data_IF_316590996011
#
_entry.id   IF_316590996011
#
_cell.length_a   1.000
_cell.length_b   1.000
_cell.length_c   1.000
_cell.angle_alpha   90.00
_cell.angle_beta   90.00
_cell.angle_gamma   90.00
#
_symmetry.space_group_name_H-M   'P 1'
#
loop_
_entity.id
_entity.type
_entity.pdbx_description
1 polymer ?
#
# COMPACT_ATOMS: atom_id res chain seq x y z
N UNK A 1 25.97 43.53 10.52
CA UNK A 1 25.73 42.44 9.63
C UNK A 1 24.53 41.68 9.81
N UNK A 2 23.13 41.80 9.18
CA UNK A 2 22.07 40.36 9.45
C UNK A 2 22.04 39.91 8.34
N UNK A 3 22.56 38.38 8.75
CA UNK A 3 22.38 37.14 8.10
C UNK A 3 21.39 36.31 7.48
N UNK A 4 20.83 37.38 6.58
CA UNK A 4 19.20 36.86 6.18
C UNK A 4 19.42 35.33 6.46
N UNK A 5 18.30 34.51 6.66
CA UNK A 5 18.04 32.76 6.22
C UNK A 5 17.31 32.92 4.85
N UNK A 6 17.77 31.89 4.02
CA UNK A 6 17.75 31.75 3.09
C UNK A 6 16.77 30.72 2.74
N UNK A 7 15.41 30.80 2.75
CA UNK A 7 14.41 29.97 2.44
C UNK A 7 14.21 29.68 1.21
N UNK A 8 15.32 28.20 0.50
CA UNK A 8 15.24 28.16 -0.52
C UNK A 8 13.49 27.64 -0.94
N UNK A 9 13.16 28.37 -1.55
CA UNK A 9 11.87 28.10 -2.26
C UNK A 9 11.95 26.94 -3.15
N UNK A 10 11.18 25.92 -3.89
CA UNK A 10 11.86 24.59 -4.39
C UNK A 10 11.77 25.36 -5.96
N UNK A 11 12.54 25.51 -7.33
CA UNK A 11 12.57 25.54 -8.20
C UNK A 11 11.40 24.79 -9.10
N UNK A 12 10.72 26.08 -9.10
CA UNK A 12 9.60 25.60 -10.46
C UNK A 12 9.19 24.37 -11.43
N UNK A 13 10.94 24.00 -12.12
CA UNK A 13 11.21 23.13 -12.61
C UNK A 13 11.26 21.82 -12.11
N UNK A 14 11.54 21.71 -10.57
CA UNK A 14 11.63 20.68 -9.93
C UNK A 14 10.19 19.96 -9.70
N UNK A 15 9.34 20.94 -9.86
CA UNK A 15 7.83 20.42 -8.68
C UNK A 15 7.03 19.67 -10.04
N UNK A 16 7.36 20.46 -11.35
CA UNK A 16 6.57 20.19 -12.48
C UNK A 16 6.99 19.06 -12.70
N UNK A 17 8.77 18.52 -12.56
CA UNK A 17 9.24 17.46 -13.19
C UNK A 17 8.75 16.20 -12.18
N UNK A 18 8.62 16.25 -10.76
CA UNK A 18 8.00 15.33 -9.74
C UNK A 18 6.52 15.38 -10.11
N UNK A 19 5.98 16.20 -10.41
CA UNK A 19 4.15 16.14 -10.91
C UNK A 19 3.98 15.23 -12.09
N UNK A 20 4.62 15.80 -13.02
CA UNK A 20 4.30 14.74 -14.23
C UNK A 20 5.41 13.63 -14.16
N UNK A 21 6.72 13.29 -14.01
CA UNK A 21 6.92 11.77 -13.29
C UNK A 21 5.77 10.89 -12.53
N UNK A 22 5.26 11.21 -11.67
CA UNK A 22 3.87 11.23 -11.17
C UNK A 22 2.34 10.61 -11.92
N UNK A 23 2.69 11.33 -12.83
CA UNK A 23 1.08 11.40 -13.59
C UNK A 23 1.85 10.27 -14.51
N UNK A 24 3.01 10.40 -15.22
CA UNK A 24 2.60 9.39 -16.28
C UNK A 24 3.26 8.06 -16.05
N UNK A 25 3.82 7.75 -14.57
CA UNK A 25 3.52 6.72 -14.28
C UNK A 25 1.72 5.69 -14.40
N UNK A 26 1.09 6.60 -13.79
CA UNK A 26 -0.26 6.13 -13.79
C UNK A 26 -0.91 5.94 -15.20
N UNK A 27 -0.39 6.42 -16.28
CA UNK A 27 -0.63 6.38 -17.64
C UNK A 27 0.36 5.16 -18.35
N UNK A 28 1.25 5.00 -17.90
CA UNK A 28 1.96 3.96 -17.78
C UNK A 28 1.20 2.43 -17.29
N UNK A 29 1.01 2.45 -16.38
CA UNK A 29 0.00 1.46 -15.70
C UNK A 29 -1.26 1.10 -16.95
N UNK A 30 -1.81 2.28 -16.82
CA UNK A 30 -3.06 1.95 -17.44
C UNK A 30 -3.06 1.42 -18.84
N UNK A 31 -1.82 1.84 -19.49
CA UNK A 31 -1.64 1.96 -20.98
C UNK A 31 -1.50 0.29 -21.74
N UNK A 32 -1.53 -0.47 -20.53
CA UNK A 32 -1.40 -1.56 -20.54
C UNK A 32 -2.86 -2.77 -20.65
N UNK A 33 -3.17 -2.10 -20.41
CA UNK A 33 -5.39 -2.05 -20.16
C UNK A 33 -6.24 -1.83 -21.28
N UNK A 34 -6.84 -2.53 -22.38
CA UNK A 34 -8.19 -2.55 -22.89
C UNK A 34 -8.82 -1.35 -21.91
N UNK A 35 -9.76 -0.66 -22.88
CA UNK A 35 -10.99 -0.11 -22.50
C UNK A 35 -11.98 -1.20 -21.36
N UNK A 36 -12.12 -2.08 -21.91
CA UNK A 36 -13.10 -3.02 -21.56
C UNK A 36 -12.26 -3.70 -19.62
N UNK A 37 -11.20 -3.66 -19.87
CA UNK A 37 -10.51 -4.01 -18.69
C UNK A 37 -10.53 -2.73 -17.04
N UNK A 38 -10.76 -1.44 -18.12
CA UNK A 38 -10.68 -0.43 -16.99
C UNK A 38 -12.18 -0.11 -16.19
N UNK A 39 -13.02 -0.75 -16.44
CA UNK A 39 -14.41 -0.24 -16.39
C UNK A 39 -15.09 -0.84 -14.87
N UNK A 40 -14.50 -2.56 -15.31
CA UNK A 40 -15.63 -3.49 -13.95
C UNK A 40 -14.58 -2.91 -12.71
N UNK A 41 -15.66 -3.42 -11.68
CA UNK A 41 -15.57 -3.27 -10.16
C UNK A 41 -15.73 -4.83 -9.73
N UNK A 42 -14.77 -5.46 -9.50
CA UNK A 42 -14.69 -6.53 -9.17
C UNK A 42 -14.87 -6.99 -7.42
N UNK A 43 -14.92 -5.99 -7.12
CA UNK A 43 -15.58 -6.01 -5.25
C UNK A 43 -16.07 -4.72 -4.91
N UNK A 44 -16.38 -4.31 -4.12
CA UNK A 44 -16.67 -3.54 -3.37
C UNK A 44 -15.00 -2.58 -2.78
N UNK A 45 -14.62 -3.11 -2.47
CA UNK A 45 -13.22 -2.66 -1.95
C UNK A 45 -12.71 -2.32 -2.88
N UNK A 46 -12.37 -2.77 -4.13
CA UNK A 46 -12.06 -2.58 -5.20
C UNK A 46 -12.33 -0.97 -6.35
N UNK A 47 -12.04 -0.29 -7.06
CA UNK A 47 -12.62 0.43 -8.02
C UNK A 47 -11.84 0.38 -9.17
N UNK A 48 -12.97 0.61 -10.37
CA UNK A 48 -12.55 0.27 -11.57
C UNK A 48 -10.91 1.33 -12.45
N UNK A 49 -10.04 0.83 -12.74
CA UNK A 49 -8.85 1.73 -13.02
C UNK A 49 -9.09 2.82 -13.72
N UNK A 50 -10.47 3.26 -14.22
CA UNK A 50 -10.99 4.44 -15.41
C UNK A 50 -11.17 5.32 -14.36
N UNK A 51 -11.76 4.64 -13.06
CA UNK A 51 -12.13 5.68 -11.91
C UNK A 51 -10.97 5.73 -11.00
N UNK A 52 -9.43 5.36 -10.94
CA UNK A 52 -8.38 5.46 -10.56
C UNK A 52 -7.69 6.68 -11.17
N UNK A 53 -7.67 6.60 -12.25
CA UNK A 53 -7.31 7.34 -13.17
C UNK A 53 -7.66 8.83 -13.30
N UNK A 54 -9.25 8.71 -13.13
CA UNK A 54 -10.26 10.21 -12.94
C UNK A 54 -9.79 10.99 -11.88
N UNK A 55 -10.19 10.05 -10.70
CA UNK A 55 -10.33 10.35 -9.33
C UNK A 55 -8.98 11.05 -8.83
N UNK A 56 -7.85 10.57 -9.25
CA UNK A 56 -6.50 11.23 -9.19
C UNK A 56 -6.24 12.70 -9.43
N UNK A 57 -6.82 12.67 -10.87
CA UNK A 57 -6.83 13.85 -11.40
C UNK A 57 -8.24 15.02 -10.99
N UNK A 58 -9.29 14.32 -10.39
CA UNK A 58 -9.92 14.99 -9.86
C UNK A 58 -9.53 15.78 -8.68
N UNK A 59 -8.79 15.24 -8.32
CA UNK A 59 -7.99 15.36 -6.85
C UNK A 59 -7.52 17.50 -7.10
N UNK A 60 -6.13 16.69 -8.26
CA UNK A 60 -5.75 18.12 -8.31
C UNK A 60 -6.79 19.61 -9.11
N UNK A 61 -7.64 18.96 -9.90
CA UNK A 61 -8.75 20.22 -10.11
C UNK A 61 -9.43 20.22 -9.27
N UNK A 62 -10.02 19.94 -8.00
CA UNK A 62 -10.99 20.52 -6.69
C UNK A 62 -9.77 20.88 -5.91
N UNK A 63 -8.48 20.69 -5.71
CA UNK A 63 -7.63 21.25 -4.41
C UNK A 63 -6.78 22.28 -4.78
N UNK A 64 -6.36 22.05 -5.78
CA UNK A 64 -4.93 22.90 -6.58
C UNK A 64 -5.87 23.99 -7.61
N UNK A 65 -6.31 22.84 -8.82
CA UNK A 65 -6.59 24.65 -9.96
C UNK A 65 -7.91 25.21 -9.24
N UNK A 66 -8.60 24.77 -8.36
CA UNK A 66 -9.74 25.45 -7.88
C UNK A 66 -9.02 26.34 -7.07
N UNK A 67 -8.09 26.77 -6.56
CA UNK A 67 -7.43 28.01 -5.99
C UNK A 67 -6.88 28.74 -6.79
N UNK A 68 -6.28 28.47 -8.13
CA UNK A 68 -6.04 29.13 -9.02
C UNK A 68 -6.89 30.02 -9.96
N UNK A 69 -7.02 31.96 -9.61
CA UNK A 69 -7.76 32.82 -10.15
C UNK A 69 -8.04 32.57 -11.05
N UNK A 70 -9.67 32.45 -11.03
CA UNK A 70 -10.26 32.72 -12.46
C UNK A 70 -10.50 31.07 -12.93
N UNK A 71 -9.88 29.85 -12.56
CA UNK A 71 -10.33 28.85 -12.73
C UNK A 71 -11.31 28.35 -12.82
N UNK A 72 -12.45 27.72 -13.83
CA UNK A 72 -13.43 26.83 -13.93
C UNK A 72 -13.41 25.47 -14.16
N UNK A 73 -13.89 24.48 -13.97
CA UNK A 73 -13.88 23.13 -14.47
C UNK A 73 -14.82 23.42 -15.19
N UNK A 74 -14.77 22.36 -16.10
CA UNK A 74 -15.47 21.94 -17.55
C UNK A 74 -16.45 21.47 -17.58
N UNK A 75 -16.02 20.10 -16.67
CA UNK A 75 -17.34 19.11 -16.31
C UNK A 75 -17.79 19.20 -14.95
N UNK A 76 -18.56 20.07 -14.49
CA UNK A 76 -19.16 20.21 -13.30
C UNK A 76 -19.67 18.50 -12.34
N UNK A 77 -20.31 17.75 -13.14
CA UNK A 77 -20.45 16.19 -13.30
C UNK A 77 -19.24 15.56 -12.60
N UNK A 78 -17.96 15.66 -13.01
CA UNK A 78 -16.92 15.02 -12.88
C UNK A 78 -16.66 15.24 -11.01
N UNK A 79 -16.87 16.21 -10.84
CA UNK A 79 -16.88 16.39 -8.94
C UNK A 79 -18.03 15.74 -8.34
N UNK A 80 -18.64 14.92 -8.92
CA UNK A 80 -19.23 13.95 -8.09
C UNK A 80 -19.07 12.82 -8.48
N UNK A 81 -18.92 12.44 -9.68
CA UNK A 81 -18.45 11.14 -9.99
C UNK A 81 -17.43 10.53 -9.47
N UNK A 82 -16.30 11.77 -9.58
CA UNK A 82 -15.05 11.13 -8.84
C UNK A 82 -14.44 11.53 -7.84
N UNK A 83 -15.17 12.56 -6.64
CA UNK A 83 -15.35 12.21 -5.07
C UNK A 83 -15.52 10.99 -4.56
N UNK A 84 -14.18 10.92 -3.84
CA UNK A 84 -13.89 9.65 -2.97
C UNK A 84 -14.87 9.43 -2.02
N UNK A 85 -14.30 10.15 -0.78
CA UNK A 85 -14.81 9.93 0.11
C UNK A 85 -15.32 11.74 1.34
N UNK A 86 -15.05 12.59 0.29
CA UNK A 86 -15.10 13.96 1.02
C UNK A 86 -16.46 14.28 1.22
N UNK A 87 -16.58 14.34 2.34
CA UNK A 87 -18.68 15.14 2.98
C UNK A 87 -18.26 16.41 2.68
N UNK A 88 -17.20 16.92 2.83
CA UNK A 88 -17.52 18.51 3.26
C UNK A 88 -17.31 19.01 1.86
N UNK A 89 -16.88 18.30 0.66
CA UNK A 89 -16.76 18.70 -0.89
C UNK A 89 -18.12 18.66 -1.08
N UNK A 90 -18.89 17.55 -0.97
CA UNK A 90 -20.13 17.46 -1.10
C UNK A 90 -20.90 15.57 -1.87
N UNK A 91 -21.66 15.60 -2.55
CA UNK A 91 -22.15 14.33 -2.74
C UNK A 91 -21.81 13.49 -4.16
N UNK A 92 -21.65 12.09 -4.01
CA UNK A 92 -20.82 12.04 -4.53
C UNK A 92 -21.27 10.15 -5.40
N UNK A 93 -20.95 9.82 -6.13
CA UNK A 93 -21.03 8.62 -6.86
C UNK A 93 -20.74 7.69 -5.69
N UNK A 94 -21.80 6.62 -5.78
CA UNK A 94 -22.01 5.22 -4.67
C UNK A 94 -20.67 4.53 -5.08
N UNK A 95 -19.45 3.74 -3.70
CA UNK A 95 -18.34 3.28 -3.67
C UNK A 95 -18.71 2.00 -4.20
N UNK A 96 -19.97 1.09 -4.34
CA UNK A 96 -20.53 -0.12 -4.82
C UNK A 96 -20.53 0.28 -6.31
N UNK A 97 -20.95 1.48 -6.76
CA UNK A 97 -21.63 1.47 -8.22
C UNK A 97 -20.82 1.64 -8.70
N UNK A 98 -19.44 1.71 -8.80
CA UNK A 98 -18.34 2.88 -9.32
C UNK A 98 -18.28 1.93 -10.95
N UNK A 99 -18.09 0.34 -10.80
CA UNK A 99 -18.52 -0.39 -11.92
C UNK A 99 -19.48 -0.10 -13.10
N UNK A 100 -20.64 0.57 -12.60
CA UNK A 100 -21.47 0.92 -13.50
C UNK A 100 -21.87 1.89 -14.76
N UNK A 101 -20.56 2.97 -13.88
CA UNK A 101 -20.58 3.91 -14.74
C UNK A 101 -19.27 3.94 -16.13
N UNK A 102 -20.13 3.57 -17.24
CA UNK A 102 -19.74 3.58 -18.24
C UNK A 102 -19.61 4.50 -19.23
N UNK A 103 -19.91 5.84 -18.37
CA UNK A 103 -18.99 7.46 -19.12
C UNK A 103 -18.71 8.39 -18.06
N UNK A 104 -17.62 9.09 -18.00
CA UNK A 104 -17.04 8.95 -18.94
C UNK A 104 -16.23 7.66 -19.75
N UNK A 105 -15.66 7.39 -20.87
CA UNK A 105 -15.14 6.92 -21.86
C UNK A 105 -13.72 6.66 -21.26
N UNK A 106 -13.32 5.48 -21.46
CA UNK A 106 -11.65 6.11 -21.37
C UNK A 106 -10.93 6.70 -21.69
N UNK A 107 -11.46 6.87 -23.08
CA UNK A 107 -10.69 8.19 -23.79
C UNK A 107 -11.27 9.55 -23.32
N UNK A 108 -12.44 10.03 -22.78
CA UNK A 108 -13.03 11.15 -22.64
C UNK A 108 -11.53 11.40 -20.64
N UNK A 109 -12.03 10.13 -20.65
CA UNK A 109 -10.56 10.05 -18.64
C UNK A 109 -9.35 10.88 -19.51
N UNK A 110 -8.96 10.33 -20.47
CA UNK A 110 -7.37 10.35 -20.34
C UNK A 110 -7.44 12.27 -21.57
N UNK A 111 -8.14 12.37 -21.95
CA UNK A 111 -8.24 13.58 -22.41
C UNK A 111 -8.61 14.24 -21.12
N UNK A 112 -9.52 14.38 -19.97
CA UNK A 112 -9.49 14.99 -18.43
C UNK A 112 -7.92 14.72 -18.01
N UNK A 113 -7.57 14.36 -17.64
CA UNK A 113 -6.03 13.76 -17.72
C UNK A 113 -5.33 15.01 -17.91
N UNK A 114 -5.28 14.88 -19.22
CA UNK A 114 -4.23 15.90 -20.07
C UNK A 114 -4.41 17.41 -20.00
N UNK A 115 -5.60 17.50 -20.02
CA UNK A 115 -6.57 18.83 -20.05
C UNK A 115 -5.65 19.30 -18.47
N UNK A 116 -5.82 18.81 -17.04
CA UNK A 116 -5.80 18.72 -15.68
C UNK A 116 -4.16 19.26 -15.78
N UNK A 117 -3.02 18.36 -16.29
CA UNK A 117 -2.02 18.40 -16.33
C UNK A 117 -1.49 19.42 -16.86
N UNK A 118 -1.93 19.81 -18.27
CA UNK A 118 -1.15 21.00 -19.07
C UNK A 118 -1.91 22.50 -18.05
N UNK A 119 -3.13 22.51 -17.17
CA UNK A 119 -3.48 23.60 -16.88
C UNK A 119 -2.66 23.22 -15.55
N UNK A 120 -2.40 22.29 -14.28
CA UNK A 120 -1.45 22.50 -13.68
C UNK A 120 -0.15 22.68 -13.59
N UNK A 121 0.35 22.90 -14.70
CA UNK A 121 1.76 22.68 -15.30
C UNK A 121 1.41 24.28 -15.74
N UNK A 122 0.62 24.65 -16.39
CA UNK A 122 0.64 26.21 -16.89
C UNK A 122 0.22 27.20 -15.24
N UNK A 123 -0.15 26.56 -14.39
CA UNK A 123 -0.35 27.48 -13.45
C UNK A 123 1.34 27.57 -12.61
N UNK A 124 1.94 26.48 -12.07
CA UNK A 124 3.18 26.36 -11.68
C UNK A 124 4.29 27.18 -12.55
N UNK A 125 3.91 27.32 -13.49
CA UNK A 125 4.94 27.74 -14.27
C UNK A 125 4.77 29.86 -14.56
N UNK A 126 3.28 29.87 -14.56
CA UNK A 126 2.94 31.02 -13.99
C UNK A 126 3.66 31.84 -12.84
N UNK A 127 3.35 30.97 -11.79
CA UNK A 127 3.51 31.25 -10.06
C UNK A 127 1.77 31.75 -9.53
N UNK A 128 0.75 30.65 -10.55
CA UNK A 128 -0.36 31.13 -9.87
C UNK A 128 -0.87 30.15 -8.84
N UNK A 129 0.01 29.68 -8.50
CA UNK A 129 -0.23 28.43 -7.29
C UNK A 129 0.18 29.01 -6.22
N UNK A 130 -0.52 28.83 -5.03
CA UNK A 130 -0.25 29.65 -4.06
C UNK A 130 0.33 28.44 -3.10
N UNK A 131 1.32 29.15 -1.53
CA UNK A 131 1.49 27.98 -0.80
C UNK A 131 1.14 27.01 -0.25
N UNK A 132 -0.31 27.00 -0.42
CA UNK A 132 -0.88 26.11 0.30
C UNK A 132 -1.45 25.19 -0.66
N UNK A 133 -1.54 25.65 -1.94
CA UNK A 133 -1.52 25.02 -3.37
C UNK A 133 -0.55 24.07 -3.81
N UNK A 134 0.70 24.08 -3.31
CA UNK A 134 1.83 23.71 -3.27
C UNK A 134 1.84 22.49 -2.70
N UNK A 135 1.40 22.86 -1.18
CA UNK A 135 1.18 21.63 -0.43
C UNK A 135 0.27 20.27 -0.42
N UNK A 136 -0.64 20.98 -0.97
CA UNK A 136 -2.22 20.14 -1.56
C UNK A 136 -1.18 19.40 -2.90
N UNK A 137 -0.52 20.16 -4.25
CA UNK A 137 -0.02 19.36 -5.08
C UNK A 137 0.62 18.17 -4.75
N UNK A 138 1.88 18.44 -3.76
CA UNK A 138 2.72 17.20 -3.02
C UNK A 138 2.01 16.23 -2.29
N UNK A 139 0.62 16.31 -1.74
CA UNK A 139 -0.06 15.72 -0.80
C UNK A 139 -1.03 15.14 -2.28
N UNK A 140 -0.89 15.37 -3.17
CA UNK A 140 -1.90 14.77 -4.75
C UNK A 140 -0.94 14.09 -5.35
N UNK A 141 0.34 14.49 -5.44
CA UNK A 141 1.48 13.43 -5.86
C UNK A 141 1.47 12.49 -5.16
N UNK A 142 1.47 11.94 -3.54
CA UNK A 142 1.19 11.03 -3.11
C UNK A 142 0.10 10.02 -2.91
N UNK A 143 -0.44 10.52 -2.91
CA UNK A 143 -2.09 10.21 -2.78
C UNK A 143 -2.64 10.03 -4.25
N UNK A 144 -1.92 9.97 -5.27
CA UNK A 144 -1.94 9.56 -6.53
C UNK A 144 -0.98 8.31 -6.91
N UNK A 145 -0.03 8.19 -6.18
CA UNK A 145 0.73 6.83 -5.80
C UNK A 145 0.13 5.74 -4.91
N UNK A 146 -0.60 5.83 -3.99
CA UNK A 146 -1.23 5.18 -2.83
C UNK A 146 -2.24 4.23 -4.57
N UNK A 147 -3.41 5.72 -5.35
CA UNK A 147 -4.15 5.17 -6.35
C UNK A 147 -2.74 4.04 -7.26
N UNK A 148 -1.96 4.43 -7.67
CA UNK A 148 -0.86 3.75 -8.32
C UNK A 148 -0.91 1.88 -8.36
N UNK A 149 -0.36 1.90 -6.44
CA UNK A 149 -0.72 0.83 -5.76
C UNK A 149 -2.53 0.07 -5.74
N UNK A 150 -3.31 0.56 -5.66
CA UNK A 150 -4.28 0.18 -5.59
C UNK A 150 -4.70 -0.17 -7.33
N UNK A 151 -4.41 0.65 -7.86
CA UNK A 151 -4.48 0.06 -9.39
C UNK A 151 -4.35 -1.12 -9.67
N UNK A 152 -3.31 -1.33 -9.99
CA UNK A 152 -2.33 -2.72 -9.69
C UNK A 152 -3.37 -3.97 -8.87
N UNK A 153 -3.76 -3.83 -7.46
CA UNK A 153 -4.18 -4.56 -6.63
C UNK A 153 -5.47 -5.04 -7.29
N UNK A 154 -6.26 -3.96 -7.21
CA UNK A 154 -7.75 -4.27 -8.31
C UNK A 154 -7.82 -4.58 -9.59
N UNK A 155 -6.68 -4.20 -10.54
CA UNK A 155 -6.78 -4.64 -11.90
C UNK A 155 -5.79 -6.46 -11.44
N UNK A 156 -5.10 -6.90 -10.19
CA UNK A 156 -5.01 -8.09 -10.23
C UNK A 156 -6.23 -9.11 -9.79
N UNK A 157 -6.95 -8.60 -8.46
CA UNK A 157 -8.04 -9.48 -8.41
C UNK A 157 -8.85 -9.09 -9.59
N UNK A 158 -9.46 -8.42 -10.28
CA UNK A 158 -9.93 -8.43 -11.52
C UNK A 158 -10.03 -9.54 -12.12
N UNK A 159 -8.57 -9.49 -13.02
CA UNK A 159 -8.12 -10.71 -13.77
C UNK A 159 -8.03 -11.73 -13.52
N UNK A 160 -7.74 -11.90 -11.54
CA UNK A 160 -7.61 -13.63 -11.09
C UNK A 160 -8.69 -14.11 -11.13
N UNK A 161 -10.14 -13.01 -11.37
CA UNK A 161 -11.77 -13.68 -11.42
C UNK A 161 -12.00 -13.98 -13.16
N UNK A 162 -11.18 -13.94 -13.95
CA UNK A 162 -11.18 -14.21 -15.43
C UNK A 162 -10.69 -15.68 -15.37
N UNK A 163 -11.37 -16.31 -16.66
CA UNK A 163 -10.82 -18.04 -16.29
C UNK A 163 -9.81 -18.46 -17.48
N UNK A 164 -9.46 -17.25 -18.23
CA UNK A 164 -8.49 -17.12 -18.92
C UNK A 164 -7.79 -16.80 -18.69
N UNK A 165 -7.38 -16.29 -17.19
CA UNK A 165 -5.89 -15.66 -16.39
C UNK A 165 -5.34 -14.11 -17.25
N UNK A 166 -6.29 -13.38 -17.70
CA UNK A 166 -5.34 -12.23 -18.45
C UNK A 166 -4.08 -11.96 -18.02
N UNK A 167 -3.18 -11.77 -18.79
CA UNK A 167 -1.58 -11.47 -18.43
C UNK A 167 -1.70 -10.09 -18.37
N UNK A 168 -1.04 -9.03 -17.38
CA UNK A 168 -1.18 -7.72 -17.03
C UNK A 168 0.17 -7.35 -17.25
N UNK A 169 1.26 -8.43 -17.18
CA UNK A 169 2.68 -7.79 -17.36
C UNK A 169 3.26 -9.34 -18.40
N UNK A 170 3.68 -9.39 -19.93
CA UNK A 170 4.40 -10.54 -20.31
C UNK A 170 6.00 -10.24 -19.70
N UNK A 171 6.21 -11.12 -18.90
CA UNK A 171 7.26 -11.78 -18.22
C UNK A 171 7.76 -13.18 -18.17
N UNK A 172 8.58 -13.38 -18.25
CA UNK A 172 9.09 -14.86 -17.63
C UNK A 172 8.96 -15.21 -16.03
N UNK A 173 8.52 -16.24 -15.53
CA UNK A 173 8.76 -16.33 -14.51
C UNK A 173 10.20 -16.69 -13.78
N UNK A 174 10.43 -16.13 -13.06
CA UNK A 174 11.74 -15.84 -11.76
C UNK A 174 11.91 -17.45 -11.61
N UNK A 175 13.52 -17.88 -12.25
CA UNK A 175 13.53 -19.18 -11.79
C UNK A 175 13.49 -19.50 -10.06
N UNK A 176 13.39 -20.84 -10.07
CA UNK A 176 13.46 -21.60 -8.65
C UNK A 176 14.74 -20.51 -7.93
N UNK A 177 14.34 -20.35 -6.96
CA UNK A 177 15.15 -20.29 -5.52
C UNK A 177 15.63 -20.75 -5.11
N UNK A 178 16.88 -21.19 -4.53
CA UNK A 178 17.43 -22.07 -3.64
C UNK A 178 16.28 -21.67 -1.81
N UNK A 179 15.46 -22.16 -1.49
CA UNK A 179 15.36 -22.27 0.18
C UNK A 179 16.05 -21.02 0.43
N UNK A 180 15.53 -20.36 1.37
CA UNK A 180 16.18 -19.03 2.52
C UNK A 180 16.33 -20.37 3.29
N UNK A 181 17.97 -19.73 4.15
CA UNK A 181 18.48 -20.64 5.69
C UNK A 181 17.08 -19.85 6.61
N UNK A 182 17.31 -20.30 7.72
CA UNK A 182 16.79 -20.18 8.54
C UNK A 182 16.65 -18.91 9.23
N UNK A 183 15.41 -18.32 9.77
CA UNK A 183 15.29 -16.88 9.65
C UNK A 183 16.26 -16.59 11.32
N UNK A 184 16.35 -15.55 11.19
CA UNK A 184 17.80 -14.67 11.86
C UNK A 184 16.62 -13.90 12.74
N UNK A 185 17.17 -13.29 14.04
CA UNK A 185 16.63 -12.61 14.88
C UNK A 185 16.90 -11.39 15.16
N UNK A 186 16.97 -10.33 15.23
CA UNK A 186 17.57 -8.87 15.54
C UNK A 186 16.86 -8.63 17.00
N UNK A 187 17.52 -8.40 17.81
CA UNK A 187 17.47 -7.99 19.33
C UNK A 187 16.70 -6.61 18.98
N UNK A 188 15.29 -6.75 19.68
CA UNK A 188 14.93 -5.60 20.11
C UNK A 188 15.49 -5.00 21.54
N UNK A 189 15.99 -3.88 21.54
CA UNK A 189 16.94 -3.37 23.13
C UNK A 189 14.98 -2.90 23.53
N UNK A 190 14.66 -3.30 25.36
CA UNK A 190 14.21 -2.87 25.98
C UNK A 190 14.10 -1.08 26.14
N UNK A 191 13.54 -0.46 25.92
CA UNK A 191 13.77 0.87 26.19
C UNK A 191 12.23 1.85 26.06
N UNK A 192 12.65 3.37 25.57
CA UNK A 192 11.98 4.26 25.31
C UNK A 192 12.40 4.79 23.80
N UNK A 193 11.58 4.26 22.95
CA UNK A 193 11.80 4.96 21.43
C UNK A 193 11.04 6.24 20.77
N UNK A 194 11.34 6.42 20.41
CA UNK A 194 10.61 8.02 19.65
C UNK A 194 10.18 7.43 18.12
N UNK A 195 9.46 7.05 18.25
CA UNK A 195 8.44 7.02 16.91
C UNK A 195 7.38 8.19 16.27
N UNK A 196 7.01 7.98 14.50
CA UNK A 196 6.81 9.01 13.96
C UNK A 196 7.56 9.76 13.43
N UNK A 197 6.94 10.55 12.20
CA UNK A 197 7.20 11.75 11.70
C UNK A 197 7.53 12.21 12.75
N UNK A 198 8.60 13.87 12.26
CA UNK A 198 8.56 15.03 13.12
C UNK A 198 7.09 16.11 12.95
N UNK A 199 6.70 16.78 13.23
CA UNK A 199 5.58 17.69 13.35
C UNK A 199 6.18 18.80 12.96
N UNK A 200 5.82 19.45 11.11
CA UNK A 200 6.30 20.85 10.84
C UNK A 200 5.72 21.96 11.47
N UNK A 201 4.44 21.99 12.33
CA UNK A 201 4.26 22.75 13.12
C UNK A 201 4.79 22.71 14.67
N UNK A 202 5.59 22.15 14.82
CA UNK A 202 6.11 22.09 16.40
C UNK A 202 5.54 21.40 17.49
N UNK A 203 4.61 20.42 17.07
CA UNK A 203 3.60 20.01 17.63
C UNK A 203 4.40 18.47 18.63
N UNK A 204 5.73 18.07 18.09
CA UNK A 204 6.41 17.15 18.74
C UNK A 204 6.20 17.31 20.24
N UNK A 205 6.33 16.37 20.82
CA UNK A 205 6.59 15.84 22.51
C UNK A 205 7.51 16.94 23.34
N UNK A 206 7.18 17.26 24.23
CA UNK A 206 8.62 17.96 24.90
C UNK A 206 9.69 16.55 25.32
N UNK A 207 10.64 17.80 24.98
CA UNK A 207 12.41 16.84 25.16
C UNK A 207 12.69 15.54 24.12
N UNK A 208 11.73 15.67 22.73
CA UNK A 208 11.91 15.07 21.45
C UNK A 208 13.01 16.18 20.65
N UNK A 209 13.99 15.87 21.09
CA UNK A 209 15.16 16.37 20.37
C UNK A 209 16.13 15.64 19.71
N UNK A 210 16.22 15.67 17.92
CA UNK A 210 17.05 14.94 17.18
C UNK A 210 18.44 14.36 18.08
N UNK A 211 18.58 13.40 18.34
CA UNK A 211 20.22 12.64 19.54
C UNK A 211 20.84 12.81 18.00
N UNK A 212 20.80 13.28 17.16
CA UNK A 212 21.99 13.61 16.01
C UNK A 212 21.58 15.14 15.46
N UNK A 213 22.77 16.04 15.39
CA UNK A 213 22.63 16.69 14.77
C UNK A 213 22.17 17.43 13.19
N UNK A 214 21.46 16.44 12.46
CA UNK A 214 21.32 16.83 11.17
C UNK A 214 19.71 17.50 11.94
N UNK A 215 19.61 18.70 11.46
CA UNK A 215 18.70 19.28 11.43
C UNK A 215 17.45 18.18 10.20
N UNK A 216 16.48 18.18 10.47
CA UNK A 216 15.10 17.44 9.36
C UNK A 216 15.13 18.11 8.38
N UNK A 217 16.21 18.08 6.89
CA UNK A 217 15.10 18.35 5.71
C UNK A 217 13.87 17.82 5.66
N UNK A 218 12.83 18.64 6.04
CA UNK A 218 11.45 17.87 6.54
C UNK A 218 11.14 17.37 5.16
N UNK A 219 11.15 16.25 4.85
CA UNK A 219 10.21 15.30 3.42
C UNK A 219 8.79 15.41 4.15
N UNK A 220 8.44 14.78 3.18
CA UNK A 220 6.37 14.53 3.25
C UNK A 220 6.54 13.42 4.16
N UNK A 221 5.40 13.49 4.70
CA UNK A 221 4.84 12.09 5.55
C UNK A 221 3.12 12.45 5.86
N UNK A 222 2.42 11.65 5.75
CA UNK A 222 0.73 11.86 5.99
C UNK A 222 0.54 12.42 7.38
N UNK A 223 -0.28 12.61 7.72
CA UNK A 223 -0.92 13.61 9.28
C UNK A 223 -0.93 12.13 9.88
N UNK A 224 -1.20 11.13 10.02
CA UNK A 224 -1.18 10.21 10.96
C UNK A 224 0.09 9.31 11.14
N UNK A 225 0.70 10.02 10.65
CA UNK A 225 2.77 9.57 10.77
C UNK A 225 3.22 10.66 11.87
N UNK A 226 2.21 10.99 12.19
CA UNK A 226 2.53 12.40 13.37
C UNK A 226 2.26 12.54 14.34
N UNK A 227 1.89 13.47 15.53
CA UNK A 227 3.12 14.17 15.47
C UNK A 227 4.17 13.03 16.06
N UNK A 228 6.02 13.48 16.27
CA UNK A 228 6.44 12.10 16.65
C UNK A 228 6.39 12.44 18.29
N UNK A 229 6.49 10.83 18.44
CA UNK A 229 6.04 10.61 20.58
C UNK A 229 7.26 9.45 20.78
N UNK A 230 6.73 9.20 22.01
CA UNK A 230 7.53 8.46 22.93
C UNK A 230 6.68 7.32 23.19
N UNK A 231 7.41 5.82 22.84
CA UNK A 231 6.53 4.72 23.13
C UNK A 231 7.77 3.84 24.00
N UNK A 232 7.42 2.98 24.48
CA UNK A 232 7.68 2.13 25.46
C UNK A 232 7.96 0.83 24.86
N UNK A 233 9.65 0.35 24.07
CA UNK A 233 9.79 -1.08 23.79
C UNK A 233 9.85 -1.52 24.82
N UNK A 234 9.03 -2.97 24.93
CA UNK A 234 9.35 -4.26 26.23
C UNK A 234 10.48 -4.68 25.95
N UNK A 235 11.05 -4.85 24.47
CA UNK A 235 12.82 -5.64 24.67
C UNK A 235 12.17 -6.70 23.36
N UNK A 236 12.58 -7.84 22.85
CA UNK A 236 12.25 -8.51 22.54
C UNK A 236 13.03 -8.96 21.27
N UNK A 237 12.36 -9.68 20.04
CA UNK A 237 13.32 -9.93 18.52
C UNK A 237 12.62 -9.77 17.76
N UNK A 238 13.11 -9.52 16.56
CA UNK A 238 12.03 -9.42 15.85
C UNK A 238 12.99 -9.91 14.48
N UNK A 239 12.04 -11.22 13.30
CA UNK A 239 12.98 -11.78 12.35
C UNK A 239 13.25 -11.13 11.18
N UNK A 240 14.43 -11.19 11.16
CA UNK A 240 15.46 -10.35 9.95
C UNK A 240 14.64 -10.02 8.24
N UNK A 241 14.07 -11.17 8.09
CA UNK A 241 13.22 -11.53 6.58
C UNK A 241 12.10 -11.53 7.10
N UNK A 242 10.87 -11.26 5.83
CA UNK A 242 9.27 -11.86 5.63
C UNK A 242 9.50 -13.39 5.79
N UNK A 243 8.55 -13.79 6.05
CA UNK A 243 7.80 -15.67 6.15
C UNK A 243 7.49 -15.39 4.80
N UNK A 244 7.99 -16.77 4.20
CA UNK A 244 8.04 -17.51 2.72
C UNK A 244 6.87 -17.98 2.82
N UNK A 245 6.43 -18.40 1.11
CA UNK A 245 5.51 -19.23 1.21
C UNK A 245 5.96 -20.60 1.32
N UNK A 246 7.50 -21.13 1.00
CA UNK A 246 7.58 -22.26 1.72
C UNK A 246 7.27 -22.77 2.75
N UNK A 247 7.24 -21.32 3.56
CA UNK A 247 7.11 -21.87 5.19
C UNK A 247 5.77 -21.52 5.74
N UNK A 248 5.16 -21.07 4.81
CA UNK A 248 3.56 -21.04 4.92
C UNK A 248 2.90 -22.45 4.69
N UNK A 249 3.60 -23.36 3.14
CA UNK A 249 3.11 -24.39 3.11
C UNK A 249 3.30 -25.25 3.71
N UNK A 250 4.39 -25.34 5.31
CA UNK A 250 4.01 -25.96 5.75
C UNK A 250 3.12 -25.69 7.67
N UNK A 251 2.54 -24.23 7.23
CA UNK A 251 1.54 -24.21 8.03
C UNK A 251 0.76 -24.65 7.31
N UNK A 252 0.26 -24.91 6.44
CA UNK A 252 -0.85 -25.43 5.92
C UNK A 252 -1.43 -27.14 5.96
N UNK A 253 0.06 -27.81 5.74
CA UNK A 253 0.47 -28.74 5.86
C UNK A 253 0.05 -29.45 7.41
N UNK A 254 0.54 -28.78 8.27
CA UNK A 254 -0.08 -29.14 9.62
C UNK A 254 -1.65 -28.52 10.27
N UNK A 255 -2.20 -28.17 9.06
CA UNK A 255 -3.72 -27.88 9.38
C UNK A 255 -3.74 -26.46 9.85
N UNK A 256 -3.32 -25.91 9.67
CA UNK A 256 -3.46 -24.17 9.74
C UNK A 256 -5.03 -23.79 9.72
N UNK A 257 -5.28 -24.21 8.95
CA UNK A 257 -6.54 -23.69 8.02
C UNK A 257 -7.89 -24.57 9.25
N UNK A 258 -7.85 -25.88 9.29
CA UNK A 258 -8.42 -26.60 9.98
C UNK A 258 -8.09 -26.62 11.63
N UNK A 259 -7.47 -25.97 12.70
CA UNK A 259 -7.16 -26.05 14.04
C UNK A 259 -7.71 -24.36 14.87
N UNK A 260 -8.96 -24.43 14.87
CA UNK A 260 -9.53 -23.25 15.37
C UNK A 260 -8.67 -22.46 16.69
N UNK A 261 -7.82 -22.98 17.47
CA UNK A 261 -7.30 -22.80 18.67
C UNK A 261 -5.81 -21.95 18.08
N UNK A 262 -5.56 -22.26 16.77
CA UNK A 262 -4.44 -21.08 15.96
C UNK A 262 -5.44 -19.57 15.84
N UNK A 263 -6.57 -19.65 16.18
CA UNK A 263 -6.94 -18.44 15.32
C UNK A 263 -7.64 -17.45 16.28
N UNK A 264 -8.32 -16.39 15.92
CA UNK A 264 -8.68 -15.14 16.59
C UNK A 264 -10.13 -16.03 16.37
N UNK A 265 -11.31 -15.57 17.35
CA UNK A 265 -12.85 -15.98 16.90
C UNK A 265 -13.05 -15.29 16.09
N UNK A 266 -12.89 -13.88 15.43
CA UNK A 266 -13.09 -13.38 14.43
C UNK A 266 -12.64 -13.85 12.96
N UNK A 267 -11.26 -14.46 12.99
CA UNK A 267 -11.05 -14.76 12.26
C UNK A 267 -11.53 -16.40 11.88
N UNK A 268 -11.77 -17.05 13.18
CA UNK A 268 -11.89 -18.46 12.65
C UNK A 268 -13.32 -18.62 11.65
N UNK A 269 -14.32 -17.31 12.36
CA UNK A 269 -15.51 -17.22 11.66
C UNK A 269 -15.43 -17.17 10.18
N UNK A 270 -14.74 -15.81 9.92
CA UNK A 270 -14.36 -15.68 9.11
C UNK A 270 -13.87 -16.78 7.65
N UNK A 271 -12.69 -17.79 8.16
CA UNK A 271 -12.17 -18.58 7.68
C UNK A 271 -13.31 -19.58 7.05
N UNK A 272 -14.27 -19.77 8.32
CA UNK A 272 -15.30 -21.04 8.21
C UNK A 272 -16.57 -20.31 6.90
N UNK A 273 -16.95 -18.97 6.60
CA UNK A 273 -17.48 -18.32 6.34
C UNK A 273 -17.29 -18.14 4.63
N UNK A 274 -15.98 -18.36 4.86
CA UNK A 274 -15.48 -17.71 2.86
C UNK A 274 -14.90 -19.21 2.51
N UNK A 275 -14.69 -20.31 3.59
CA UNK A 275 -14.04 -21.50 3.16
C UNK A 275 -12.19 -21.23 2.78
N UNK A 276 -11.59 -20.70 3.37
CA UNK A 276 -10.77 -20.35 3.49
C UNK A 276 -9.25 -21.27 3.60
N UNK A 277 -8.52 -22.00 2.51
CA UNK A 277 -7.83 -22.99 2.96
C UNK A 277 -5.92 -22.97 2.50
N UNK A 278 -5.89 -21.23 1.75
CA UNK A 278 -5.27 -21.29 1.35
C UNK A 278 -4.66 -19.51 1.20
N UNK A 279 -3.63 -18.82 1.09
CA UNK A 279 -3.54 -17.70 0.79
C UNK A 279 -4.34 -16.88 -0.43
N UNK A 280 -4.59 -15.61 -0.67
CA UNK A 280 -5.20 -15.02 -1.92
C UNK A 280 -4.89 -15.40 -3.09
N UNK A 281 -5.88 -15.78 -4.33
CA UNK A 281 -5.20 -16.28 -5.46
C UNK A 281 -4.55 -17.35 -5.45
N UNK A 282 -4.45 -18.36 -4.56
CA UNK A 282 -3.95 -19.57 -4.33
C UNK A 282 -4.91 -20.36 -4.92
N UNK A 283 -4.18 -21.71 -5.77
CA UNK A 283 -5.17 -22.65 -6.49
C UNK A 283 -4.23 -24.14 -6.31
N UNK A 284 -5.72 -24.79 -6.10
CA UNK A 284 -4.73 -26.27 -6.02
C UNK A 284 -4.73 -26.59 -7.51
N UNK A 285 -3.78 -27.31 -8.22
CA UNK A 285 -3.82 -27.55 -9.83
C UNK A 285 -4.54 -29.09 -9.18
N UNK A 286 -5.47 -29.64 -9.71
CA UNK A 286 -6.41 -31.13 -9.62
C UNK A 286 -5.32 -31.80 -10.39
N UNK A 287 -4.19 -32.73 -10.34
CA UNK A 287 -2.52 -33.20 -11.05
C UNK A 287 -4.03 -34.13 -12.12
N UNK A 288 -3.02 -33.97 -12.99
CA UNK A 288 -3.54 -34.31 -14.20
C UNK A 288 -3.14 -35.83 -13.64
N UNK A 289 -4.12 -37.53 -13.70
CA UNK A 289 -4.53 -38.63 -12.88
C UNK A 289 -2.98 -39.29 -13.22
N UNK A 290 -1.60 -39.26 -13.05
CA UNK A 290 -0.01 -39.95 -12.98
C UNK A 290 -0.49 -40.45 -11.39
N UNK A 291 -1.03 -41.35 -11.28
CA UNK A 291 -0.72 -42.64 -10.06
C UNK A 291 0.64 -42.28 -9.18
N UNK A 292 1.45 -41.56 -9.51
CA UNK A 292 2.88 -41.96 -9.11
C UNK A 292 3.24 -40.34 -8.56
N UNK A 293 2.27 -39.40 -7.77
CA UNK A 293 2.61 -38.48 -6.88
C UNK A 293 3.48 -39.04 -5.70
N UNK A 294 4.73 -39.09 -5.05
CA UNK A 294 5.38 -39.36 -4.33
C UNK A 294 4.92 -38.54 -3.18
N UNK A 295 4.99 -39.00 -1.58
CA UNK A 295 4.46 -38.67 -0.51
C UNK A 295 5.21 -37.37 -0.38
N UNK A 296 6.05 -36.44 -0.89
CA UNK A 296 6.27 -35.22 -0.68
C UNK A 296 5.02 -34.41 -1.54
N UNK A 297 4.73 -34.85 -2.74
CA UNK A 297 3.99 -34.00 -3.76
C UNK A 297 2.30 -34.49 -3.07
N UNK A 298 2.20 -35.40 -2.12
CA UNK A 298 0.81 -35.59 -1.49
C UNK A 298 0.34 -34.65 -0.13
N UNK A 299 1.64 -33.75 0.25
CA UNK A 299 1.92 -33.54 1.61
C UNK A 299 1.71 -31.78 1.26
N UNK A 300 2.93 -31.48 0.10
CA UNK A 300 2.83 -30.26 -0.38
C UNK A 300 1.40 -29.20 -1.22
N UNK A 301 1.20 -30.37 -2.32
CA UNK A 301 0.40 -29.85 -3.35
C UNK A 301 1.08 -29.11 -4.56
N UNK A 302 0.69 -29.61 -5.81
CA UNK A 302 0.52 -28.08 -7.12
C UNK A 302 0.12 -27.20 -6.62
N UNK A 303 0.72 -26.50 -5.93
CA UNK A 303 -0.10 -25.16 -5.57
C UNK A 303 0.24 -24.22 -6.73
N UNK A 304 -0.21 -23.15 -7.55
CA UNK A 304 -0.08 -22.18 -8.19
C UNK A 304 -0.73 -20.66 -7.45
N UNK A 305 -0.47 -19.73 -7.86
CA UNK A 305 -1.18 -18.24 -7.21
C UNK A 305 -1.21 -17.52 -8.90
N UNK A 306 -2.22 -16.49 -8.65
CA UNK A 306 -2.31 -15.55 -9.80
C UNK A 306 -1.39 -14.31 -9.73
N UNK A 307 -0.98 -13.84 -10.46
CA UNK A 307 0.21 -12.90 -10.59
C UNK A 307 -0.56 -11.86 -11.54
N UNK A 308 0.26 -11.11 -11.96
CA UNK A 308 -0.17 -9.47 -12.59
C UNK A 308 0.67 -10.43 -13.99
N UNK A 309 1.40 -11.04 -13.56
CA UNK A 309 2.57 -11.66 -15.53
C UNK A 309 1.42 -13.25 -15.55
N UNK A 310 0.35 -13.36 -14.67
CA UNK A 310 -0.69 -14.34 -15.16
C UNK A 310 -0.38 -15.95 -13.83
N UNK A 311 -0.95 -17.00 -13.93
CA UNK A 311 -0.95 -17.93 -13.39
C UNK A 311 0.43 -18.53 -13.46
N UNK A 312 0.75 -19.06 -11.93
CA UNK A 312 2.52 -19.99 -11.95
C UNK A 312 2.48 -20.16 -10.99
N UNK A 313 3.40 -21.35 -10.63
CA UNK A 313 3.37 -22.51 -9.30
C UNK A 313 4.37 -21.37 -8.90
N UNK A 314 4.26 -21.39 -6.99
CA UNK A 314 4.35 -20.97 -6.03
C UNK A 314 5.60 -20.90 -6.08
N UNK A 315 7.09 -20.02 -5.81
CA UNK A 315 7.73 -19.93 -5.60
C UNK A 315 8.44 -20.23 -3.80
N UNK A 316 8.90 -20.89 -2.71
CA UNK A 316 9.04 -21.36 -1.71
C UNK A 316 10.26 -19.96 -1.03
N UNK A 317 10.85 -19.45 -1.89
CA UNK A 317 11.39 -18.30 -1.25
C UNK A 317 11.34 -17.20 -1.67
N UNK A 318 9.92 -16.76 -2.57
CA UNK A 318 9.36 -15.45 -2.08
C UNK A 318 8.42 -15.38 -0.83
N UNK A 319 8.26 -14.05 -0.42
CA UNK A 319 7.62 -13.41 1.39
C UNK A 319 5.78 -14.04 0.39
N UNK A 320 5.36 -14.88 1.60
CA UNK A 320 3.86 -15.01 1.56
C UNK A 320 3.28 -13.90 1.07
N UNK A 321 2.00 -13.51 0.74
CA UNK A 321 1.53 -12.41 -0.08
C UNK A 321 0.12 -12.89 -0.54
N UNK A 322 -0.75 -11.39 -0.20
CA UNK A 322 -2.57 -11.79 -0.12
C UNK A 322 -3.07 -12.59 0.79
N UNK A 323 -2.26 -12.24 2.10
CA UNK A 323 -2.71 -12.95 3.10
C UNK A 323 -3.39 -12.08 4.60
N UNK A 324 -4.70 -12.17 5.08
CA UNK A 324 -5.98 -11.37 5.97
C UNK A 324 -4.48 -11.13 7.59
N UNK A 325 -4.71 -10.30 7.84
CA UNK A 325 -4.31 -10.14 9.23
C UNK A 325 -4.72 -11.41 10.39
N UNK A 326 -5.76 -11.86 9.99
CA UNK A 326 -6.23 -13.13 10.88
C UNK A 326 -5.37 -14.10 10.24
N UNK A 327 -5.09 -14.00 9.22
CA UNK A 327 -4.24 -15.61 8.83
C UNK A 327 -2.67 -15.14 8.84
N UNK A 328 -2.20 -13.78 9.18
CA UNK A 328 -1.11 -13.89 9.74
C UNK A 328 -0.87 -13.61 11.24
N UNK A 329 -1.59 -13.39 11.82
CA UNK A 329 -1.46 -14.22 13.39
C UNK A 329 -1.82 -15.05 13.14
N UNK A 330 -2.51 -15.93 13.00
CA UNK A 330 -2.77 -17.62 13.20
C UNK A 330 -1.29 -18.19 12.72
N UNK A 331 -1.01 -17.57 11.64
CA UNK A 331 0.56 -18.33 11.14
C UNK A 331 1.61 -18.12 12.06
N UNK A 332 1.94 -16.78 13.05
CA UNK A 332 2.57 -16.55 13.81
C UNK A 332 2.11 -16.92 15.13
N UNK A 333 1.56 -17.30 16.05
CA UNK A 333 0.61 -18.00 16.56
C UNK A 333 1.07 -19.82 16.53
N UNK A 334 1.09 -20.36 15.02
CA UNK A 334 1.58 -21.52 15.19
C UNK A 334 2.89 -22.10 15.09
N UNK A 335 4.09 -20.90 14.98
CA UNK A 335 5.26 -20.59 14.76
C UNK A 335 5.87 -20.38 15.93
N UNK A 336 5.07 -20.21 17.22
CA UNK A 336 5.09 -19.80 18.18
C UNK A 336 5.63 -18.59 18.36
N UNK A 337 5.07 -17.75 17.90
CA UNK A 337 5.93 -16.40 17.80
C UNK A 337 4.50 -15.40 17.57
N UNK A 338 4.03 -13.86 17.60
CA UNK A 338 3.41 -13.15 17.12
C UNK A 338 3.80 -12.06 16.21
N UNK A 339 2.66 -11.37 15.83
CA UNK A 339 3.15 -10.29 14.66
C UNK A 339 3.65 -9.01 15.51
N UNK A 340 4.81 -8.16 15.30
CA UNK A 340 5.23 -7.04 16.41
C UNK A 340 4.24 -5.90 16.29
N UNK A 341 4.25 -4.88 17.15
CA UNK A 341 3.70 -3.95 17.29
C UNK A 341 4.24 -2.95 16.15
N UNK A 342 3.49 -2.09 15.68
CA UNK A 342 3.94 -1.22 14.84
C UNK A 342 5.05 0.15 14.93
N UNK A 343 5.57 -0.38 16.21
CA UNK A 343 6.48 0.53 16.86
C UNK A 343 7.59 -0.56 17.43
N UNK A 344 7.76 -1.74 17.79
CA UNK A 344 8.85 -2.36 17.96
C UNK A 344 9.10 -2.72 15.88
N UNK A 345 8.31 -2.89 15.02
CA UNK A 345 8.54 -3.39 13.82
C UNK A 345 9.52 -1.96 13.50
N UNK A 346 8.72 -0.03 13.57
CA UNK A 346 9.84 0.75 13.12
C UNK A 346 11.30 0.84 14.18
N UNK A 347 11.65 0.20 15.05
CA UNK A 347 12.73 0.57 15.74
C UNK A 347 13.27 -0.22 15.07
N UNK A 348 12.87 -1.65 15.26
CA UNK A 348 13.56 -2.62 14.49
C UNK A 348 13.68 -2.52 12.80
N UNK A 349 13.59 -2.07 11.93
CA UNK A 349 13.85 -1.70 10.67
C UNK A 349 14.21 -0.26 10.64
N UNK A 350 14.89 0.15 11.64
CA UNK A 350 15.74 2.07 11.27
C UNK A 350 16.92 1.19 10.34
N UNK A 351 16.48 2.16 9.97
CA UNK A 351 18.27 1.95 8.70
C UNK A 351 18.25 0.90 8.06
N UNK A 352 17.30 -0.19 7.52
CA UNK A 352 17.53 -1.18 6.74
C UNK A 352 17.19 -0.26 5.40
N UNK A 353 17.56 -1.35 4.48
CA UNK A 353 17.12 -1.00 2.72
C UNK A 353 15.73 -1.24 2.71
N UNK A 354 15.69 -0.46 2.16
CA UNK A 354 14.26 -0.44 1.28
C UNK A 354 14.57 -1.15 -0.06
N UNK A 355 13.83 -1.88 -0.39
CA UNK A 355 14.02 -3.03 -1.54
C UNK A 355 12.63 -3.05 -2.56
N UNK A 356 12.50 -3.59 -3.55
CA UNK A 356 11.54 -4.25 -4.16
C UNK A 356 9.91 -3.20 -3.75
N UNK A 357 10.63 -1.87 -4.50
CA UNK A 357 9.43 -0.69 -4.35
C UNK A 357 8.89 -1.56 -5.94
N UNK A 358 7.92 -0.97 -6.57
CA UNK A 358 7.33 -0.81 -7.92
C UNK A 358 8.33 -1.16 -9.27
N UNK A 359 8.49 -2.25 -9.66
CA UNK A 359 9.00 -2.17 -11.03
C UNK A 359 7.63 -2.80 -11.91
N UNK A 360 7.90 -1.21 -12.54
CA UNK A 360 6.19 -1.75 -13.78
C UNK A 360 6.43 -2.75 -14.74
N UNK A 361 7.53 -3.68 -14.57
CA UNK A 361 7.61 -4.48 -15.80
C UNK A 361 7.82 -5.95 -14.39
N UNK A 362 7.44 -5.66 -13.54
CA UNK A 362 7.72 -7.04 -12.81
C UNK A 362 6.01 -7.43 -12.04
N UNK A 363 6.12 -6.17 -10.97
CA UNK A 363 4.51 -6.06 -10.19
C UNK A 363 4.26 -7.12 -9.37
N UNK A 364 5.85 -7.81 -8.98
CA UNK A 364 5.64 -9.03 -7.86
C UNK A 364 6.44 -8.73 -6.91
N UNK A 365 7.00 -9.23 -6.12
CA UNK A 365 7.95 -9.31 -5.21
C UNK A 365 9.09 -10.31 -5.60
N UNK A 366 10.51 -10.04 -5.01
CA UNK A 366 11.09 -10.59 -5.53
C UNK A 366 11.34 -11.51 -3.98
N UNK A 367 12.14 -12.77 -4.06
CA UNK A 367 12.56 -13.70 -3.08
C UNK A 367 13.07 -12.65 -1.80
N UNK A 368 13.12 -13.19 -0.46
CA UNK A 368 12.88 -12.50 0.76
C UNK A 368 14.67 -12.10 0.68
N UNK A 369 14.94 -11.30 1.68
CA UNK A 369 16.64 -10.73 1.83
C UNK A 369 16.31 -10.26 3.24
N UNK A 370 17.21 -10.54 3.72
CA UNK A 370 17.52 -10.13 5.34
C UNK A 370 18.31 -8.72 5.13
N UNK A 371 16.89 -8.47 6.56
CA UNK A 371 17.68 -6.37 7.22
C UNK A 371 16.80 -5.47 5.48
N UNK A 372 15.63 -5.94 5.43
CA UNK A 372 15.06 -5.57 4.18
C UNK A 372 13.59 -5.07 4.39
N UNK A 373 13.28 -3.74 3.76
CA UNK A 373 11.89 -3.48 3.88
C UNK A 373 10.92 -3.35 2.17
N UNK A 374 10.27 -3.68 1.86
CA UNK A 374 9.11 -4.01 0.76
C UNK A 374 9.11 -5.28 0.21
N UNK A 375 8.53 -5.01 -0.81
CA UNK A 375 8.15 -6.63 -1.72
C UNK A 375 6.26 -6.89 -1.24
N UNK A 376 6.32 -7.10 0.45
CA UNK A 376 5.11 -7.01 1.01
C UNK A 376 4.84 -6.15 1.80
N UNK A 377 3.46 -5.58 2.11
CA UNK A 377 3.23 -4.82 3.19
C UNK A 377 3.57 -5.65 4.37
N UNK A 378 3.40 -5.33 5.80
CA UNK A 378 3.87 -6.10 7.04
C UNK A 378 2.58 -6.03 7.94
N UNK A 379 1.69 -7.12 8.51
CA UNK A 379 0.58 -6.70 9.28
C UNK A 379 1.63 -6.77 10.35
N UNK A 380 0.82 -5.43 11.45
CA UNK A 380 1.58 -5.63 12.68
C UNK A 380 0.02 -6.03 13.57
N UNK A 381 0.62 -6.06 14.97
CA UNK A 381 -0.46 -6.23 16.06
C UNK A 381 -0.78 -4.88 16.24
N UNK A 382 -0.55 -3.69 15.66
CA UNK A 382 -1.11 -2.74 16.39
C UNK A 382 -2.42 -1.83 15.82
N UNK A 383 -3.60 -1.62 16.41
CA UNK A 383 -5.06 -1.13 15.47
C UNK A 383 -4.67 0.05 14.82
N UNK A 384 -5.35 0.83 13.94
CA UNK A 384 -4.72 1.82 13.41
C UNK A 384 -5.65 2.96 14.40
N UNK A 385 -4.78 3.54 15.14
CA UNK A 385 -5.34 4.72 15.99
C UNK A 385 -4.24 5.85 15.51
N UNK A 386 -4.94 7.19 16.36
CA UNK A 386 -4.47 8.02 16.37
C UNK A 386 -2.70 8.12 17.03
N UNK A 387 -2.10 8.79 16.97
CA UNK A 387 -0.69 8.86 17.87
C UNK A 387 -1.29 10.06 18.80
N UNK A 388 -0.13 9.88 19.93
CA UNK A 388 -0.43 10.99 20.90
C UNK A 388 -0.52 12.23 20.44
N UNK A 389 -1.39 12.77 20.68
CA UNK A 389 -1.28 14.44 19.52
C UNK A 389 -1.63 14.53 18.45
N UNK A 390 -2.08 13.62 17.97
CA UNK A 390 -2.48 13.83 16.04
C UNK A 390 -3.95 14.69 15.67
N UNK A 391 -3.46 15.61 14.99
CA UNK A 391 -4.27 16.49 14.59
C UNK A 391 -4.91 16.23 13.60
N UNK A 392 -5.94 16.93 12.85
CA UNK A 392 -5.99 16.68 11.37
C UNK A 392 -6.20 17.96 10.70
N UNK A 393 -5.82 17.96 9.41
CA UNK A 393 -5.91 19.37 9.18
C UNK A 393 -7.48 19.95 8.81
N UNK A 394 -6.96 21.19 8.82
CA UNK A 394 -8.14 22.14 8.49
C UNK A 394 -8.58 22.31 7.00
N UNK A 395 -9.89 21.76 7.08
CA UNK A 395 -11.02 21.43 5.68
C UNK A 395 -10.63 20.31 5.69
N UNK A 396 -10.97 20.01 3.70
CA UNK A 396 -11.54 18.93 3.73
C UNK A 396 -10.39 17.98 3.62
N UNK A 397 -9.57 18.34 3.12
CA UNK A 397 -8.10 17.50 3.56
C UNK A 397 -7.78 16.85 4.33
N UNK A 398 -8.57 17.51 5.51
CA UNK A 398 -8.16 16.62 6.90
C UNK A 398 -9.38 15.47 7.25
N UNK A 399 -10.12 15.34 6.30
CA UNK A 399 -10.78 13.97 5.89
C UNK A 399 -10.03 12.85 5.31
N UNK A 400 -8.68 12.95 5.17
CA UNK A 400 -7.74 12.18 4.26
C UNK A 400 -7.60 10.69 5.26
N UNK A 401 -7.22 10.79 6.61
CA UNK A 401 -6.80 9.59 7.66
C UNK A 401 -7.86 9.72 8.58
N UNK A 402 -7.74 10.60 9.51
CA UNK A 402 -8.48 10.64 10.83
C UNK A 402 -9.61 9.98 11.36
N UNK A 403 -11.07 9.80 10.34
CA UNK A 403 -12.06 9.44 10.13
C UNK A 403 -11.90 7.68 10.10
N UNK A 404 -11.19 7.33 9.36
CA UNK A 404 -10.59 5.74 9.33
C UNK A 404 -9.87 4.97 10.14
N UNK A 405 -9.63 5.74 11.55
CA UNK A 405 -9.00 5.44 12.92
C UNK A 405 -9.79 4.24 13.72
N UNK A 406 -10.54 3.55 12.69
CA UNK A 406 -11.33 2.24 14.08
C UNK A 406 -11.21 1.68 12.89
N UNK A 407 -11.69 0.17 13.43
CA UNK A 407 -11.78 -1.54 13.24
C UNK A 407 -10.42 -1.78 12.01
N UNK A 408 -9.87 -1.03 12.11
CA UNK A 408 -8.16 -1.31 11.05
C UNK A 408 -6.91 -1.96 11.82
N UNK A 409 -6.53 -1.75 10.90
CA UNK A 409 -5.10 -2.58 11.16
C UNK A 409 -4.23 -2.53 10.79
N UNK A 410 -2.94 -1.63 11.49
CA UNK A 410 -1.65 -0.81 10.49
C UNK A 410 -0.36 -2.16 10.06
N UNK A 411 -0.28 -2.02 8.92
CA UNK A 411 0.77 -2.55 7.77
C UNK A 411 2.21 -1.52 7.54
N UNK A 412 2.98 -1.95 7.59
CA UNK A 412 4.19 -1.41 7.36
C UNK A 412 5.28 -2.26 5.97
N UNK A 413 6.27 -0.85 5.62
CA UNK A 413 7.14 -1.49 4.77
C UNK A 413 7.25 -1.07 3.61
N UNK A 414 6.11 -1.14 3.00
CA UNK A 414 5.89 -0.91 1.28
C UNK A 414 5.58 -2.66 0.80
N UNK A 415 4.96 -2.57 -0.33
CA UNK A 415 4.88 -3.41 -1.46
C UNK A 415 5.54 -3.29 -2.77
N UNK A 416 5.84 -4.72 -3.30
CA UNK A 416 5.95 -4.41 -4.87
C UNK A 416 5.44 -3.84 -5.81
N UNK A 417 4.29 -3.26 -5.19
CA UNK A 417 3.19 -2.77 -5.60
C UNK A 417 3.16 -1.17 -5.53
N UNK A 418 4.42 -0.67 -4.18
CA UNK A 418 4.65 0.45 -4.27
C UNK A 418 5.45 1.49 -4.92
N UNK A 419 4.77 2.56 -5.39
CA UNK A 419 5.96 3.17 -6.28
C UNK A 419 7.20 3.56 -5.67
N UNK A 420 8.32 3.87 -6.50
CA UNK A 420 9.59 3.67 -5.70
C UNK A 420 9.52 5.36 -5.55
N UNK A 421 10.06 5.80 -4.18
CA UNK A 421 10.20 6.73 -3.13
C UNK A 421 8.75 6.87 -2.46
N UNK A 422 7.88 6.31 -2.24
CA UNK A 422 6.84 6.47 -1.62
C UNK A 422 6.52 5.52 -0.69
N UNK A 423 7.56 4.95 -0.36
CA UNK A 423 7.57 4.15 1.25
C UNK A 423 8.37 4.83 2.38
N UNK A 424 8.10 4.68 3.86
CA UNK A 424 9.33 5.52 4.46
C UNK A 424 9.12 4.44 5.86
N UNK A 425 9.88 4.61 6.60
CA UNK A 425 10.22 3.84 7.80
C UNK A 425 8.99 4.35 8.75
N UNK A 426 8.70 5.86 8.48
CA UNK A 426 7.57 6.26 9.49
C UNK A 426 5.81 5.51 8.46
N UNK A 427 5.98 4.86 7.53
CA UNK A 427 4.50 4.81 6.48
C UNK A 427 3.47 4.00 7.50
N UNK A 428 2.68 4.95 7.73
CA UNK A 428 1.27 3.72 7.98
C UNK A 428 0.54 3.74 7.10
N UNK A 429 0.77 2.17 6.98
CA UNK A 429 -0.70 2.12 5.84
C UNK A 429 -1.67 1.32 6.24
N UNK A 430 -3.13 1.27 6.21
CA UNK A 430 -4.45 0.18 7.05
C UNK A 430 -5.07 -0.22 6.55
N UNK A 431 -5.50 -1.74 6.74
CA UNK A 431 -6.63 -1.93 6.22
C UNK A 431 -7.54 -2.91 7.01
N UNK A 432 -8.80 -3.33 7.05
CA UNK A 432 -9.68 -3.81 7.78
C UNK A 432 -8.84 -5.29 7.99
N UNK A 433 -9.28 -5.87 8.71
CA UNK A 433 -8.42 -7.63 9.17
C UNK A 433 -8.19 -8.40 8.18
N UNK A 434 -10.05 -8.86 7.65
CA UNK A 434 -10.03 -9.76 6.87
C UNK A 434 -9.63 -9.19 5.53
N UNK A 435 -9.07 -8.16 5.11
CA UNK A 435 -8.41 -8.02 3.59
C UNK A 435 -7.04 -9.00 3.28
N UNK A 436 -7.55 -9.91 2.11
CA UNK A 436 -6.77 -10.46 0.95
C UNK A 436 -6.39 -9.88 0.52
N UNK A 437 -7.17 -8.85 -0.48
CA UNK A 437 -6.83 -8.61 -1.71
C UNK A 437 -5.31 -7.30 -1.11
N UNK A 438 -5.08 -6.88 -0.84
CA UNK A 438 -4.02 -5.92 -0.16
C UNK A 438 -2.70 -7.06 -0.31
N UNK A 439 -1.64 -6.22 -1.22
CA UNK A 439 -0.44 -6.81 -1.40
C UNK A 439 0.69 -6.94 0.18
N UNK A 440 -0.11 -7.57 1.15
CA UNK A 440 0.14 -7.67 2.35
C UNK A 440 0.79 -9.26 2.89
N UNK A 441 1.53 -9.25 3.55
CA UNK A 441 2.29 -10.25 4.30
C UNK A 441 2.65 -10.42 5.62
N UNK A 442 3.64 -10.77 6.64
CA UNK A 442 4.01 -10.81 7.37
C UNK A 442 5.42 -11.16 7.86
N UNK A 443 5.90 -10.40 8.74
CA UNK A 443 7.08 -10.36 9.78
C UNK A 443 6.88 -10.80 11.04
N UNK A 444 7.83 -11.84 11.75
CA UNK A 444 7.74 -12.42 12.77
C UNK A 444 8.44 -11.57 14.36
N UNK A 445 7.57 -12.03 15.02
CA UNK A 445 8.60 -11.17 16.51
C UNK A 445 8.03 -12.04 17.44
N UNK A 446 9.11 -12.13 18.58
CA UNK A 446 9.08 -12.98 20.01
C UNK A 446 9.41 -12.05 21.32
#
# INVERSE_FOLDING_TARGET
MTVGSVCTAPRTGSTVERFMRVRGLTDLLASRLSPEDQIPQSMTAASPAAWHRAHTTWFFEEFVLARVPGYVAPEPVFRFLFNSYYEAVGPRQPRPERGLITRPSVAEISDFRARVDEAVVAALEAGDVDERGLELLELGCHHEQQHQELLLMDIKHLFSHNPIDPVYVDRSADPAAATPGETEWLAVVEGVAQIGAPDPTGGDAPGVHAHDGHAPSGGFSYDNERPRHRVWIPGGEVATRQVTVGEWKRFMADGGYSRPELWLSDGWATVQAEGWDAPGYWRREDGTGDARADAESAVYGEWTTFTLSGRRPVVDAEPVLHVSFYEADAYARWAGARLPTEFEWEVATTGWQIRDELDPDRCHPRTVADRTIGGVWEWTSSAYLPYPGFVTEEGAAGEYNGKFMSDQHVLRGGSALTPAGHTRHTYRNFFPAASRWAAAGLRLAR
#
